data_IF_854043332650
#
_entry.id   IF_854043332650
#
_cell.length_a   1.000
_cell.length_b   1.000
_cell.length_c   1.000
_cell.angle_alpha   90.00
_cell.angle_beta   90.00
_cell.angle_gamma   90.00
#
_symmetry.space_group_name_H-M   'P 1'
#
loop_
_entity.id
_entity.type
_entity.pdbx_description
1 polymer ?
#
# COMPACT_ATOMS: atom_id res chain seq x y z
N UNK A 1 -14.39 -4.17 7.52
CA UNK A 1 -13.53 -4.62 8.52
C UNK A 1 -13.89 -5.95 8.90
N UNK A 2 -15.51 -5.56 9.99
CA UNK A 2 -16.31 -7.20 10.45
C UNK A 2 -15.78 -8.59 9.82
N UNK A 3 -15.84 -8.35 8.68
CA UNK A 3 -16.09 -9.67 7.79
C UNK A 3 -14.57 -10.34 7.50
N UNK A 4 -13.56 -9.10 7.20
CA UNK A 4 -12.29 -9.63 7.13
C UNK A 4 -11.30 -10.42 8.13
N UNK A 5 -10.88 -11.45 8.42
CA UNK A 5 -10.28 -12.29 8.94
C UNK A 5 -9.02 -12.75 8.32
N UNK A 6 -7.99 -12.38 8.75
CA UNK A 6 -6.09 -13.00 7.75
C UNK A 6 -5.41 -12.20 8.83
N UNK A 7 -4.06 -13.21 8.83
CA UNK A 7 -3.07 -12.92 10.34
C UNK A 7 -2.47 -11.66 9.37
N UNK A 8 -2.90 -10.68 8.18
CA UNK A 8 -1.85 -10.07 8.08
C UNK A 8 -2.89 -8.67 7.95
N UNK A 9 -4.38 -8.32 8.26
CA UNK A 9 -5.40 -7.57 8.25
C UNK A 9 -5.32 -7.14 9.81
N UNK A 10 -5.38 -6.09 10.42
CA UNK A 10 -5.52 -5.73 11.41
C UNK A 10 -6.93 -6.28 11.83
N UNK A 11 -7.43 -7.18 13.19
CA UNK A 11 -8.52 -7.70 13.60
C UNK A 11 -9.50 -6.42 14.25
N UNK A 12 -10.61 -6.31 13.95
CA UNK A 12 -11.66 -6.00 14.16
C UNK A 12 -12.22 -6.18 15.35
N UNK A 13 -12.45 -5.46 16.48
CA UNK A 13 -13.08 -6.47 17.68
C UNK A 13 -13.99 -5.18 17.90
N UNK A 14 -14.90 -4.59 17.95
CA UNK A 14 -15.97 -4.14 17.87
C UNK A 14 -16.48 -2.56 17.78
N UNK A 15 -17.71 -1.84 17.75
CA UNK A 15 -17.72 -0.45 17.75
C UNK A 15 -18.72 -0.01 18.68
N UNK A 16 -18.42 1.03 18.95
CA UNK A 16 -19.40 1.50 20.17
C UNK A 16 -20.16 2.87 19.72
N UNK A 17 -21.33 3.43 19.55
CA UNK A 17 -21.51 5.05 19.66
C UNK A 17 -21.98 5.56 20.70
N UNK A 18 -21.95 6.30 21.33
CA UNK A 18 -21.67 7.28 22.83
C UNK A 18 -21.74 8.45 22.22
N UNK A 19 -22.22 9.51 22.92
CA UNK A 19 -22.69 10.88 22.86
C UNK A 19 -21.56 11.29 21.44
N UNK A 20 -22.90 10.39 20.55
CA UNK A 20 -22.46 10.65 18.54
C UNK A 20 -21.13 10.66 18.23
N UNK A 21 -20.25 9.72 19.25
CA UNK A 21 -18.52 9.56 18.94
C UNK A 21 -18.99 7.92 18.47
N UNK A 22 -18.12 7.67 17.33
CA UNK A 22 -18.10 6.29 16.65
C UNK A 22 -16.84 6.21 17.34
N UNK A 23 -16.61 4.94 18.14
CA UNK A 23 -15.36 4.65 18.15
C UNK A 23 -15.30 2.93 18.13
N UNK A 24 -14.18 2.73 17.21
CA UNK A 24 -13.87 1.75 16.80
C UNK A 24 -12.92 0.86 17.56
N UNK A 25 -12.71 0.12 18.09
CA UNK A 25 -11.84 -1.06 18.05
C UNK A 25 -11.67 -2.11 17.42
N UNK A 26 -10.32 -2.25 17.71
CA UNK A 26 -9.61 -3.10 16.78
C UNK A 26 -7.67 -3.90 17.48
N UNK A 27 -7.41 -4.68 17.17
CA UNK A 27 -6.24 -5.41 17.73
C UNK A 27 -5.57 -4.47 17.73
N UNK A 28 -4.81 -4.78 19.14
CA UNK A 28 -3.44 -3.66 19.10
C UNK A 28 -2.41 -4.45 18.84
N UNK A 29 -1.56 -3.80 17.75
CA UNK A 29 -0.36 -4.01 17.33
C UNK A 29 0.98 -2.88 18.07
N UNK A 30 1.78 -3.82 18.93
CA UNK A 30 2.98 -2.77 19.81
C UNK A 30 3.99 -2.22 18.85
N UNK A 31 4.37 -3.21 17.98
CA UNK A 31 5.81 -2.88 17.14
C UNK A 31 5.67 -2.21 16.46
N UNK A 32 4.87 -0.99 16.59
CA UNK A 32 5.15 0.34 15.44
C UNK A 32 4.65 0.42 13.94
N UNK A 33 4.82 0.59 13.19
CA UNK A 33 4.84 1.05 11.85
C UNK A 33 5.64 1.05 11.47
N UNK A 34 5.71 0.46 9.74
CA UNK A 34 7.51 0.44 9.14
C UNK A 34 7.82 1.48 9.22
N UNK A 35 7.01 2.74 9.02
CA UNK A 35 7.56 4.14 8.57
C UNK A 35 8.75 4.36 9.89
N UNK A 36 7.82 4.18 11.25
CA UNK A 36 8.31 4.49 12.71
C UNK A 36 9.44 3.47 12.78
N UNK A 37 9.61 2.47 12.10
CA UNK A 37 11.14 1.36 12.66
C UNK A 37 12.11 2.02 11.67
N UNK A 38 11.58 2.70 10.10
CA UNK A 38 12.92 2.99 9.38
C UNK A 38 13.12 4.44 9.94
N UNK A 39 12.14 5.39 10.60
CA UNK A 39 13.01 6.66 10.96
C UNK A 39 13.82 6.47 12.13
N UNK A 40 13.39 4.79 12.94
CA UNK A 40 14.51 5.01 14.20
C UNK A 40 15.56 4.36 14.42
N UNK A 41 15.77 3.23 12.62
CA UNK A 41 16.81 2.09 12.90
C UNK A 41 17.27 2.40 11.41
N UNK A 42 16.83 3.30 10.51
CA UNK A 42 17.13 3.30 9.18
C UNK A 42 16.58 2.91 8.11
N UNK A 43 16.96 2.72 7.27
CA UNK A 43 16.38 1.54 6.21
C UNK A 43 16.79 -0.07 6.22
N UNK A 44 15.74 -1.20 5.77
CA UNK A 44 15.29 -2.40 6.00
C UNK A 44 16.20 -3.29 5.27
N UNK A 45 17.27 -4.63 5.96
CA UNK A 45 17.79 -4.96 5.25
C UNK A 45 17.21 -5.72 3.83
N UNK A 46 17.64 -6.49 2.83
CA UNK A 46 16.62 -7.20 1.94
C UNK A 46 16.32 -8.31 2.85
N UNK A 47 17.04 -9.03 3.50
CA UNK A 47 16.44 -10.43 3.87
C UNK A 47 15.21 -9.88 4.68
N UNK A 48 14.70 -8.99 5.42
CA UNK A 48 13.45 -8.43 5.97
C UNK A 48 12.62 -7.61 4.75
N UNK A 49 13.01 -7.26 4.11
CA UNK A 49 12.11 -6.54 2.98
C UNK A 49 11.68 -7.95 2.21
N UNK A 50 12.23 -8.62 1.71
CA UNK A 50 11.53 -10.19 1.35
C UNK A 50 10.49 -10.42 2.01
N UNK A 51 10.71 -10.76 3.38
CA UNK A 51 10.01 -11.17 4.56
C UNK A 51 8.51 -10.73 4.93
N UNK A 52 8.90 -9.04 4.96
CA UNK A 52 7.44 -8.47 4.98
C UNK A 52 6.80 -7.81 4.39
N UNK A 53 7.48 -7.89 2.42
CA UNK A 53 6.79 -7.79 1.26
C UNK A 53 5.92 -8.66 1.01
N UNK A 54 6.39 -9.91 1.12
CA UNK A 54 4.94 -11.60 1.10
C UNK A 54 4.07 -11.34 1.87
N UNK A 55 3.99 -10.79 3.48
CA UNK A 55 3.35 -10.95 4.47
C UNK A 55 2.28 -9.60 4.14
N UNK A 56 3.14 -8.75 3.82
CA UNK A 56 2.09 -7.48 2.71
C UNK A 56 1.28 -8.04 1.97
N UNK A 57 1.72 -8.85 0.80
CA UNK A 57 1.13 -9.30 -0.37
C UNK A 57 0.30 -10.45 0.23
N UNK A 58 0.40 -11.32 0.86
CA UNK A 58 -0.61 -12.15 1.58
C UNK A 58 -1.97 -11.75 2.43
N UNK A 59 -1.90 -10.20 2.84
CA UNK A 59 -2.78 -8.98 3.16
C UNK A 59 -3.36 -8.59 1.69
N UNK A 60 -3.11 -8.14 0.71
CA UNK A 60 -3.67 -7.50 -0.24
C UNK A 60 -3.70 -8.41 -1.00
N UNK A 61 -3.55 -9.65 -1.10
CA UNK A 61 -4.31 -10.94 -2.14
C UNK A 61 -5.76 -11.16 -1.34
N UNK A 62 -5.74 -11.31 -0.38
CA UNK A 62 -6.85 -11.38 0.81
C UNK A 62 -8.06 -10.32 0.33
N UNK A 63 -7.53 -9.27 0.47
CA UNK A 63 -8.27 -7.98 0.60
C UNK A 63 -8.67 -8.13 -1.26
N UNK A 64 -8.04 -8.11 -2.21
CA UNK A 64 -8.36 -8.05 -3.25
C UNK A 64 -9.86 -8.97 -3.78
N UNK A 65 -9.35 -10.39 -3.17
CA UNK A 65 -9.99 -11.72 -3.23
C UNK A 65 -11.50 -11.93 -2.63
N UNK A 66 -11.31 -10.42 -2.01
CA UNK A 66 -12.16 -10.65 -0.50
C UNK A 66 -13.68 -9.15 -1.25
N UNK A 67 -12.69 -8.78 -2.79
CA UNK A 67 -13.50 -7.33 -3.44
C UNK A 67 -13.04 -5.64 -2.58
N UNK A 68 -11.92 -5.86 -1.77
CA UNK A 68 -11.48 -4.88 -1.02
C UNK A 68 -10.56 -4.29 -2.24
N UNK A 69 -10.58 -3.01 -1.57
CA UNK A 69 -9.22 -2.20 -2.31
C UNK A 69 -9.07 -0.94 -0.81
N UNK A 70 -7.54 -1.47 -0.45
CA UNK A 70 -7.09 -0.29 0.52
C UNK A 70 -6.75 0.64 0.34
N UNK A 71 -6.52 1.23 -0.54
CA UNK A 71 -6.13 2.40 -1.53
C UNK A 71 -5.56 3.44 -0.57
N UNK A 72 -4.51 3.05 0.78
CA UNK A 72 -3.63 3.78 1.49
C UNK A 72 -2.36 2.79 1.75
N UNK A 73 -2.36 2.13 0.77
CA UNK A 73 -0.80 1.34 1.58
C UNK A 73 0.77 2.22 1.65
N UNK A 74 1.23 2.38 2.65
CA UNK A 74 2.39 2.73 2.57
C UNK A 74 2.59 2.43 4.11
N UNK A 75 4.31 2.61 4.59
CA UNK A 75 4.78 2.39 5.50
C UNK A 75 4.25 2.86 6.85
N UNK A 76 3.59 3.83 7.08
CA UNK A 76 2.63 4.00 8.22
C UNK A 76 1.45 3.12 8.51
N UNK A 77 0.97 2.69 7.37
CA UNK A 77 -0.18 2.00 7.15
C UNK A 77 -0.12 0.34 7.65
N UNK A 78 1.09 0.06 7.79
CA UNK A 78 1.81 -1.04 7.97
C UNK A 78 2.33 -1.52 9.12
N UNK A 79 1.78 -1.95 9.92
CA UNK A 79 2.35 -2.32 11.62
C UNK A 79 2.96 -3.73 11.45
N UNK A 80 4.26 -3.59 12.70
CA UNK A 80 4.29 -5.17 13.39
C UNK A 80 4.21 -5.35 14.60
N UNK A 81 3.81 -6.65 14.71
CA UNK A 81 3.83 -7.37 15.72
C UNK A 81 5.37 -8.06 16.24
N UNK A 82 5.33 -7.80 18.05
CA UNK A 82 6.94 -8.75 18.26
C UNK A 82 7.03 -9.66 17.60
N UNK A 83 6.50 -10.82 16.79
CA UNK A 83 6.73 -11.77 16.57
C UNK A 83 6.90 -11.54 14.85
N UNK A 84 7.26 -10.50 14.29
CA UNK A 84 7.59 -10.02 13.48
C UNK A 84 6.16 -10.58 12.40
N UNK A 85 5.29 -10.58 13.19
CA UNK A 85 3.53 -10.46 11.90
C UNK A 85 3.77 -9.00 11.56
N UNK A 86 2.85 -8.59 10.48
CA UNK A 86 2.77 -7.73 9.24
C UNK A 86 1.83 -7.50 9.38
N UNK A 87 0.72 -6.37 9.82
CA UNK A 87 -0.39 -6.31 9.90
C UNK A 87 -0.81 -4.80 9.27
N UNK A 88 -1.77 -5.02 8.09
CA UNK A 88 -2.03 -3.71 7.48
C UNK A 88 -3.67 -3.47 8.28
N UNK A 89 -3.57 -2.01 8.51
CA UNK A 89 -3.95 -0.90 9.33
C UNK A 89 -4.87 -0.27 8.73
N UNK A 90 -5.83 0.32 9.32
CA UNK A 90 -6.60 2.04 8.31
C UNK A 90 -6.53 1.65 7.47
N UNK A 91 -7.96 1.16 7.34
CA UNK A 91 -8.82 0.88 6.12
C UNK A 91 -9.73 1.88 5.96
N UNK A 92 -9.78 3.18 7.10
CA UNK A 92 -10.43 4.63 6.34
C UNK A 92 -10.57 5.11 5.16
N UNK A 93 -10.12 4.45 4.50
CA UNK A 93 -10.11 4.59 2.72
C UNK A 93 -10.37 3.62 1.87
N UNK A 94 -10.17 2.53 2.40
CA UNK A 94 -10.85 1.51 1.69
C UNK A 94 -12.01 0.99 1.19
N UNK A 95 -12.38 0.85 -0.04
CA UNK A 95 -13.91 0.68 -0.44
C UNK A 95 -13.87 -1.00 -1.27
N UNK A 96 -14.76 -1.51 -1.29
CA UNK A 96 -15.70 -2.41 -1.97
C UNK A 96 -15.81 -2.15 -3.27
N UNK A 97 -15.46 -2.89 -3.65
CA UNK A 97 -15.38 -2.76 -5.31
C UNK A 97 -16.66 -2.81 -6.39
N UNK A 98 -17.75 -3.64 -5.30
CA UNK A 98 -19.47 -3.17 -5.83
C UNK A 98 -20.33 -1.93 -5.29
N UNK A 99 -19.04 -1.31 -4.69
CA UNK A 99 -19.72 0.34 -4.37
C UNK A 99 -19.29 1.44 -5.57
N UNK A 100 -17.94 0.97 -6.27
CA UNK A 100 -17.57 1.48 -7.17
C UNK A 100 -18.12 1.80 -8.50
N UNK A 101 -18.48 0.40 -8.88
CA UNK A 101 -19.32 -0.15 -9.97
C UNK A 101 -20.74 0.69 -9.94
N UNK A 102 -21.59 1.27 -8.74
CA UNK A 102 -22.82 1.29 -8.50
C UNK A 102 -22.94 3.30 -8.57
N UNK A 103 -22.80 3.86 -9.48
CA UNK A 103 -23.07 4.90 -9.52
C UNK A 103 -22.91 6.36 -8.36
N UNK A 104 -22.34 5.79 -7.53
CA UNK A 104 -22.27 6.76 -6.28
C UNK A 104 -21.61 8.24 -6.84
N UNK A 105 -22.68 9.24 -6.51
CA UNK A 105 -22.12 10.43 -6.94
C UNK A 105 -20.71 10.81 -7.30
N UNK A 106 -20.39 11.32 -8.57
CA UNK A 106 -18.86 11.96 -8.59
C UNK A 106 -18.89 13.15 -7.80
N UNK A 107 -19.43 13.29 -7.03
CA UNK A 107 -18.99 14.77 -5.77
C UNK A 107 -18.53 14.16 -4.74
N UNK A 108 -18.83 12.64 -4.14
CA UNK A 108 -18.11 12.15 -3.03
C UNK A 108 -16.52 11.52 -3.27
N UNK A 109 -16.50 11.53 -4.64
CA UNK A 109 -15.32 11.02 -5.29
C UNK A 109 -14.30 11.91 -5.28
N UNK A 110 -14.93 13.39 -5.06
CA UNK A 110 -13.96 14.57 -5.31
C UNK A 110 -13.33 14.63 -3.84
N UNK A 111 -13.94 14.10 -2.63
CA UNK A 111 -12.94 14.44 -1.33
C UNK A 111 -11.58 13.35 -1.78
N UNK A 112 -11.32 12.51 -2.79
CA UNK A 112 -11.06 11.40 -2.47
C UNK A 112 -9.27 11.60 -2.98
N UNK A 113 -8.87 12.75 -2.32
CA UNK A 113 -7.16 12.84 -2.61
C UNK A 113 -6.50 12.31 -1.05
N UNK A 114 -7.31 11.29 -1.20
CA UNK A 114 -6.78 10.31 0.70
C UNK A 114 -5.42 9.90 0.37
N UNK A 115 -4.60 9.63 -0.63
CA UNK A 115 -3.62 8.42 -0.85
C UNK A 115 -2.38 10.07 -0.19
N UNK A 116 -1.66 9.40 0.59
CA UNK A 116 -0.10 10.36 0.79
C UNK A 116 0.45 10.13 -0.82
N UNK A 117 1.11 11.42 -1.63
CA UNK A 117 0.82 11.77 -3.00
C UNK A 117 2.14 10.76 -3.49
N UNK A 118 3.45 10.58 -2.95
CA UNK A 118 4.46 9.67 -3.47
C UNK A 118 3.77 8.05 -3.47
N UNK A 119 2.76 7.47 -2.99
CA UNK A 119 2.30 6.07 -2.99
C UNK A 119 1.00 6.00 -4.08
N UNK A 120 1.09 7.16 -4.50
CA UNK A 120 -0.38 7.49 -5.65
C UNK A 120 -0.08 6.69 -6.76
N UNK A 121 -0.61 5.78 -7.28
CA UNK A 121 -0.64 5.43 -8.58
C UNK A 121 -1.14 6.40 -9.69
N UNK A 122 -1.01 5.96 -11.22
CA UNK A 122 -1.11 7.23 -12.63
C UNK A 122 -2.31 7.08 -12.20
N UNK A 123 -3.32 6.39 -12.43
CA UNK A 123 -4.48 6.21 -12.56
C UNK A 123 -5.19 6.64 -11.84
N UNK A 124 -4.78 6.86 -10.50
CA UNK A 124 -5.59 7.40 -9.35
C UNK A 124 -5.04 8.93 -9.66
N UNK A 125 -4.37 9.10 -10.26
CA UNK A 125 -3.99 10.60 -10.27
C UNK A 125 -5.05 11.50 -11.06
N UNK A 126 -4.80 10.85 -12.55
CA UNK A 126 -5.67 10.76 -13.51
C UNK A 126 -7.19 10.59 -13.62
N UNK A 127 -7.38 9.87 -12.85
CA UNK A 127 -8.80 9.86 -12.22
C UNK A 127 -9.51 8.68 -13.36
N UNK A 128 -8.44 8.59 -14.01
CA UNK A 128 -8.99 7.43 -15.09
C UNK A 128 -9.19 6.07 -14.31
N UNK A 129 -9.12 5.55 -13.22
CA UNK A 129 -9.34 4.44 -12.48
C UNK A 129 -9.34 4.53 -11.18
N UNK A 130 -9.76 3.71 -10.47
CA UNK A 130 -8.89 3.03 -9.39
C UNK A 130 -9.00 1.44 -9.21
N UNK A 131 -8.98 0.83 -8.07
CA UNK A 131 -8.53 -0.44 -8.01
C UNK A 131 -7.38 -1.51 -7.62
N UNK A 132 -7.87 -2.58 -7.55
CA UNK A 132 -6.79 -3.48 -7.28
C UNK A 132 -5.32 -3.19 -7.88
N UNK A 133 -5.02 -3.20 -8.95
CA UNK A 133 -3.73 -2.36 -9.32
C UNK A 133 -3.20 -1.10 -9.18
N UNK A 134 -3.80 -0.36 -8.63
CA UNK A 134 -3.64 0.80 -7.41
C UNK A 134 -2.51 0.72 -6.43
N UNK A 135 -3.19 -0.67 -5.40
CA UNK A 135 -2.66 -1.24 -4.34
C UNK A 135 -1.80 -1.89 -4.52
N UNK A 136 -1.38 -1.94 -5.90
CA UNK A 136 0.32 -2.88 -6.30
C UNK A 136 1.07 -1.87 -6.26
N UNK A 137 1.27 -0.47 -6.79
CA UNK A 137 1.91 0.60 -6.83
C UNK A 137 1.95 0.74 -6.06
N UNK A 138 1.26 0.98 -5.41
CA UNK A 138 1.19 1.69 -3.62
C UNK A 138 2.56 0.54 -2.57
N UNK A 139 2.17 -0.50 -2.92
CA UNK A 139 2.75 -1.89 -2.62
C UNK A 139 4.47 -1.23 -3.21
N UNK A 140 4.52 -1.51 -3.93
CA UNK A 140 6.11 -1.28 -5.16
C UNK A 140 6.54 0.35 -4.42
N UNK A 141 6.20 1.35 -4.21
CA UNK A 141 6.30 2.04 -3.59
C UNK A 141 6.73 2.07 -1.94
N UNK A 142 6.32 1.26 -1.29
CA UNK A 142 6.36 0.99 -0.14
C UNK A 142 7.62 0.26 0.65
N UNK A 143 7.49 -0.82 -0.94
CA UNK A 143 8.87 -1.88 -0.67
C UNK A 143 10.01 -0.89 -1.31
N UNK A 144 10.11 0.53 -1.88
CA UNK A 144 11.06 0.98 -1.91
C UNK A 144 11.19 2.23 -0.60
N UNK A 145 10.56 2.79 -0.30
CA UNK A 145 10.78 3.08 0.89
C UNK A 145 11.08 2.00 1.97
N UNK A 146 11.14 1.14 2.24
CA UNK A 146 11.59 0.06 3.45
C UNK A 146 12.95 -0.30 2.95
N UNK A 147 13.40 -0.19 1.52
CA UNK A 147 14.37 -0.01 0.93
C UNK A 147 15.91 1.24 1.51
N UNK A 148 14.67 2.57 0.96
CA UNK A 148 16.22 3.37 1.06
C UNK A 148 14.99 4.14 1.84
N UNK A 149 14.56 4.17 2.75
CA UNK A 149 14.01 5.46 4.25
C UNK A 149 13.39 6.12 3.22
N UNK A 150 13.19 6.35 2.34
CA UNK A 150 11.96 7.07 1.75
C UNK A 150 11.37 6.76 0.76
N UNK A 151 10.03 7.45 0.27
CA UNK A 151 9.25 7.13 -1.16
C UNK A 151 10.11 7.58 -2.24
N UNK A 152 10.28 6.86 -3.45
CA UNK A 152 10.71 7.30 -4.67
C UNK A 152 10.80 8.61 -4.81
N UNK A 153 10.01 9.54 -4.49
CA UNK A 153 10.09 10.91 -4.98
C UNK A 153 10.35 11.47 -3.82
N UNK A 154 10.90 11.43 -3.06
CA UNK A 154 11.08 12.05 -1.97
C UNK A 154 11.79 13.36 -1.58
N UNK A 155 12.62 13.26 -3.07
CA UNK A 155 13.14 14.72 -3.51
C UNK A 155 12.44 15.84 -4.00
N UNK A 156 11.27 15.46 -4.75
CA UNK A 156 10.45 16.30 -5.07
C UNK A 156 9.28 16.56 -4.15
N UNK A 157 8.72 18.19 -4.37
CA UNK A 157 7.58 18.73 -3.31
C UNK A 157 6.28 17.52 -3.97
N UNK A 158 5.79 17.68 -2.94
CA UNK A 158 4.75 16.96 -2.95
C UNK A 158 3.21 16.21 -4.40
N UNK A 159 3.49 18.11 -4.40
CA UNK A 159 2.29 18.34 -5.93
C UNK A 159 3.30 18.04 -7.20
N UNK A 160 4.54 18.78 -7.48
CA UNK A 160 5.72 17.74 -8.61
C UNK A 160 5.80 16.51 -8.50
N UNK A 161 5.62 15.82 -7.20
CA UNK A 161 5.77 14.79 -7.68
C UNK A 161 4.30 13.74 -8.27
N UNK A 162 3.48 14.38 -7.80
CA UNK A 162 1.86 14.02 -8.43
C UNK A 162 1.81 13.95 -10.05
N UNK A 163 2.72 15.39 -10.18
CA UNK A 163 2.38 15.36 -11.53
C UNK A 163 3.47 14.92 -12.68
N UNK A 164 4.37 14.57 -11.80
CA UNK A 164 5.39 13.52 -12.34
C UNK A 164 5.32 12.38 -12.54
N UNK A 165 4.08 11.89 -12.21
CA UNK A 165 3.31 10.25 -12.57
C UNK A 165 2.44 10.78 -12.90
N UNK A 166 1.67 11.53 -12.77
CA UNK A 166 0.17 11.59 -13.41
C UNK A 166 0.78 11.97 -14.67
N UNK A 167 1.30 13.37 -15.15
CA UNK A 167 2.15 13.31 -16.54
C UNK A 167 2.93 12.53 -17.37
N UNK A 168 3.48 11.21 -17.10
CA UNK A 168 4.09 10.70 -17.34
C UNK A 168 5.18 10.71 -17.67
N UNK A 169 6.21 11.88 -16.47
CA UNK A 169 7.49 12.52 -17.15
C UNK A 169 8.64 11.76 -17.15
N UNK A 170 8.84 10.78 -16.63
CA UNK A 170 9.72 9.61 -16.46
C UNK A 170 9.91 8.45 -15.92
N UNK A 171 10.67 7.50 -16.14
CA UNK A 171 11.19 6.53 -15.09
C UNK A 171 10.97 6.93 -13.68
N UNK A 172 9.86 5.63 -12.97
CA UNK A 172 10.04 5.87 -11.60
C UNK A 172 11.63 5.09 -11.37
N UNK A 173 12.34 5.99 -10.04
CA UNK A 173 13.55 5.60 -9.41
C UNK A 173 13.40 4.08 -9.45
N UNK A 174 14.66 3.07 -9.66
CA UNK A 174 15.04 1.96 -9.35
C UNK A 174 15.64 1.59 -7.66
N UNK A 175 15.64 0.60 -7.43
CA UNK A 175 16.54 0.60 -6.37
C UNK A 175 17.62 0.69 -6.22
N UNK A 176 18.56 1.31 -5.08
CA UNK A 176 20.12 1.43 -4.85
C UNK A 176 20.75 -0.01 -5.56
N UNK A 177 22.14 0.37 -5.64
CA UNK A 177 23.34 -0.92 -5.59
C UNK A 177 23.45 -1.20 -4.43
N UNK A 178 23.13 -2.48 -4.58
CA UNK A 178 23.49 -3.25 -3.91
C UNK A 178 22.19 -4.55 -3.20
N UNK A 179 20.98 -4.11 -3.99
CA UNK A 179 19.89 -5.02 -3.74
C UNK A 179 20.19 -6.21 -4.94
N UNK A 180 19.46 -7.32 -4.71
CA UNK A 180 19.57 -7.88 -5.47
C UNK A 180 18.67 -7.86 -7.08
N UNK A 181 18.94 -8.89 -7.88
CA UNK A 181 18.16 -8.10 -9.54
C UNK A 181 16.65 -8.85 -9.09
N UNK A 182 16.21 -9.42 -8.24
CA UNK A 182 15.12 -9.93 -8.26
C UNK A 182 14.06 -9.01 -7.27
N UNK A 183 14.91 -8.12 -6.18
CA UNK A 183 14.55 -7.25 -5.71
C UNK A 183 13.95 -5.78 -6.60
N UNK A 184 15.10 -5.54 -6.90
CA UNK A 184 15.09 -4.64 -8.86
C UNK A 184 13.75 -4.88 -9.26
N UNK A 185 13.57 -5.98 -10.08
CA UNK A 185 12.41 -6.56 -10.86
C UNK A 185 11.37 -6.44 -10.15
N UNK A 186 11.14 -6.81 -8.81
CA UNK A 186 10.07 -6.66 -7.98
C UNK A 186 9.30 -5.25 -7.86
N UNK A 187 10.00 -4.16 -7.74
CA UNK A 187 9.79 -2.92 -7.66
C UNK A 187 9.69 -2.57 -9.03
N UNK A 188 10.27 -2.44 -9.75
CA UNK A 188 9.80 -2.70 -10.99
C UNK A 188 8.63 -3.03 -11.78
N UNK A 189 8.61 -4.19 -11.68
CA UNK A 189 7.08 -4.90 -12.05
C UNK A 189 5.63 -4.03 -11.59
N UNK A 190 6.19 -3.24 -9.92
CA UNK A 190 4.86 -2.72 -9.11
C UNK A 190 4.65 -1.46 -9.78
N UNK A 191 5.74 -0.74 -10.55
CA UNK A 191 6.24 0.32 -10.66
C UNK A 191 5.40 0.43 -12.18
N UNK A 192 5.28 -0.61 -13.00
CA UNK A 192 4.46 -0.53 -14.16
C UNK A 192 3.66 0.49 -14.72
N UNK A 193 3.50 1.65 -15.20
CA UNK A 193 2.55 2.53 -15.64
C UNK A 193 1.16 1.91 -16.31
N UNK A 194 1.33 1.56 -16.59
CA UNK A 194 0.42 0.99 -17.55
C UNK A 194 -0.39 -0.21 -16.31
N UNK A 195 -1.90 -0.12 -16.07
CA UNK A 195 -2.63 -0.86 -14.55
C UNK A 195 -2.89 -2.23 -15.53
N UNK A 196 -3.01 -2.81 -16.60
CA UNK A 196 -3.38 -3.31 -17.29
C UNK A 196 -1.82 -4.59 -17.40
N UNK A 197 -1.03 -4.12 -17.69
CA UNK A 197 0.34 -4.95 -16.93
C UNK A 197 0.81 -5.38 -16.08
N UNK A 198 0.49 -4.21 -15.09
CA UNK A 198 0.63 -4.10 -13.82
C UNK A 198 0.62 -5.83 -13.17
N UNK A 199 1.05 -6.72 -12.88
CA UNK A 199 0.61 -8.02 -12.05
C UNK A 199 -0.04 -7.62 -10.51
N UNK A 200 -0.97 -8.63 -10.59
CA UNK A 200 -1.87 -8.60 -9.29
C UNK A 200 -1.43 -9.04 -8.33
N UNK A 201 -1.94 -8.67 -7.10
CA UNK A 201 -1.08 -9.25 -5.62
C UNK A 201 -0.58 -10.83 -5.91
N UNK A 202 -1.46 -11.39 -5.90
CA UNK A 202 -1.45 -12.66 -6.24
C UNK A 202 -0.52 -13.13 -7.23
N UNK A 203 -0.15 -13.26 -8.41
CA UNK A 203 0.80 -13.03 -9.41
C UNK A 203 2.16 -12.73 -8.46
N UNK A 204 1.97 -11.60 -8.11
CA UNK A 204 3.48 -11.03 -7.18
C UNK A 204 3.96 -12.00 -6.21
N UNK A 205 3.29 -12.97 -5.30
CA UNK A 205 3.29 -14.19 -4.47
C UNK A 205 4.32 -14.98 -5.04
N UNK A 206 4.17 -15.02 -6.07
CA UNK A 206 5.00 -15.92 -7.11
C UNK A 206 6.23 -15.37 -7.75
N UNK A 207 6.73 -14.09 -7.23
CA UNK A 207 7.67 -13.24 -7.96
C UNK A 207 9.10 -13.90 -6.95
N UNK A 208 9.98 -14.39 -8.00
CA UNK A 208 11.40 -14.77 -7.13
C UNK A 208 11.89 -14.01 -6.18
N UNK A 209 11.48 -12.96 -5.61
CA UNK A 209 11.73 -11.74 -4.48
C UNK A 209 11.04 -12.18 -3.51
N UNK A 210 10.30 -12.63 -3.47
CA UNK A 210 9.12 -13.04 -2.15
C UNK A 210 8.97 -14.50 -2.11
N UNK A 211 9.62 -15.80 -2.75
CA UNK A 211 9.53 -16.99 -2.55
C UNK A 211 10.39 -17.37 -1.63
#
# INVERSE_FOLDING_TARGET
>A
LKTLKHVNIVTYLGTCLEHNILSIFMEFVPGGSISSVINRFGPLPEVVLCRYTRQILQGVAYLHANSVVHRDIKGNNVMLMPSGTVKLIDFGCARRLAWLSSGGSRSETLRSVHGTPYWMAPEVISESGYGRKSDIWSVGCTVFEMATGKPPLASMGRIAAMFYIGAHRGLMPSLPEGFSSAAVDFVRACLTRDQHERPSALQLLDHPFVK
#
